data_IF_595510510986
#
_entry.id   IF_595510510986
#
_cell.length_a   1.000
_cell.length_b   1.000
_cell.length_c   1.000
_cell.angle_alpha   90.00
_cell.angle_beta   90.00
_cell.angle_gamma   90.00
#
_symmetry.space_group_name_H-M   'P 1'
#
loop_
_entity.id
_entity.type
_entity.pdbx_description
1 polymer ?
#
# COMPACT_ATOMS: atom_id res chain seq x y z
N UNK A 1 11.58 28.69 -2.12
CA UNK A 1 11.93 27.81 -1.21
C UNK A 1 10.49 26.99 -0.85
N UNK A 2 9.46 27.57 -1.23
CA UNK A 2 7.86 27.36 -0.68
C UNK A 2 7.14 26.45 -1.23
N UNK A 3 7.37 26.17 -2.63
CA UNK A 3 6.36 25.09 -3.49
C UNK A 3 6.81 23.98 -4.15
N UNK A 4 8.01 23.45 -3.26
CA UNK A 4 7.96 21.86 -3.44
C UNK A 4 7.91 21.55 -2.19
N UNK A 5 7.48 21.84 -1.46
CA UNK A 5 6.57 21.16 0.08
C UNK A 5 5.41 20.60 -0.37
N UNK A 6 4.53 20.53 -2.03
CA UNK A 6 3.54 19.80 -2.11
C UNK A 6 3.29 18.08 -2.35
N UNK A 7 4.68 17.88 -2.70
CA UNK A 7 4.64 16.21 -3.18
C UNK A 7 3.91 15.26 -2.73
N UNK A 8 3.68 15.24 -1.28
CA UNK A 8 3.67 14.18 -0.49
C UNK A 8 2.16 14.63 0.29
N UNK A 9 1.17 14.02 0.11
CA UNK A 9 0.21 13.71 0.44
C UNK A 9 0.01 12.94 2.03
N UNK A 10 0.21 13.31 2.66
CA UNK A 10 -0.08 12.69 4.05
C UNK A 10 -1.21 11.44 4.17
N UNK A 11 -0.49 10.25 4.65
CA UNK A 11 -1.45 9.36 4.52
C UNK A 11 -2.34 9.04 5.72
N UNK A 12 -3.78 9.59 5.50
CA UNK A 12 -5.03 10.14 5.92
C UNK A 12 -5.72 8.87 6.33
N UNK A 13 -4.98 8.15 7.42
CA UNK A 13 -5.87 7.63 8.26
C UNK A 13 -6.41 7.65 9.42
N UNK A 14 -8.02 8.18 9.48
CA UNK A 14 -8.23 8.78 10.90
C UNK A 14 -9.85 8.14 10.99
N UNK A 15 -10.25 8.46 12.32
CA UNK A 15 -11.32 8.15 13.36
C UNK A 15 -12.84 7.70 12.02
N UNK A 16 -12.94 8.55 11.50
CA UNK A 16 -14.29 8.34 10.18
C UNK A 16 -13.67 7.75 9.23
N UNK A 17 -12.86 7.39 8.57
CA UNK A 17 -12.28 6.03 7.85
C UNK A 17 -12.70 4.58 8.46
N UNK A 18 -11.96 4.48 9.29
CA UNK A 18 -12.37 3.62 10.24
C UNK A 18 -13.85 3.36 10.18
N UNK A 19 -14.48 4.14 10.62
CA UNK A 19 -15.82 4.04 11.43
C UNK A 19 -16.62 3.47 10.05
N UNK A 20 -16.42 4.22 9.07
CA UNK A 20 -17.45 4.38 7.31
C UNK A 20 -16.85 2.82 7.02
N UNK A 21 -15.49 2.04 7.41
CA UNK A 21 -15.51 0.78 6.84
C UNK A 21 -15.73 -0.23 7.20
N UNK A 22 -15.91 0.14 8.60
CA UNK A 22 -16.75 -0.87 9.78
C UNK A 22 -18.32 -1.00 9.67
N UNK A 23 -18.94 0.11 8.85
CA UNK A 23 -20.41 0.52 8.75
C UNK A 23 -20.49 -0.46 7.50
N UNK A 24 -19.59 -0.02 6.23
CA UNK A 24 -19.87 -1.24 4.98
C UNK A 24 -19.63 -2.58 5.28
N UNK A 25 -18.53 -2.92 6.26
CA UNK A 25 -18.48 -4.33 6.86
C UNK A 25 -19.85 -4.98 7.06
N UNK A 26 -20.33 -4.48 8.34
CA UNK A 26 -21.64 -4.48 8.64
C UNK A 26 -22.85 -4.90 7.98
N UNK A 27 -22.64 -4.14 6.94
CA UNK A 27 -24.29 -3.92 6.19
C UNK A 27 -23.61 -5.25 4.75
N UNK A 28 -22.37 -6.25 4.55
CA UNK A 28 -22.14 -7.19 3.54
C UNK A 28 -22.11 -8.08 4.82
N UNK A 29 -21.66 -7.71 5.58
CA UNK A 29 -21.93 -8.76 6.96
C UNK A 29 -23.49 -9.29 7.09
N UNK A 30 -24.58 -8.66 7.06
CA UNK A 30 -26.05 -8.79 7.13
C UNK A 30 -26.34 -9.22 6.19
N UNK A 31 -26.00 -8.98 4.88
CA UNK A 31 -26.57 -9.42 4.10
C UNK A 31 -26.12 -10.64 3.48
N UNK A 32 -25.07 -10.98 4.18
CA UNK A 32 -24.57 -12.67 3.49
C UNK A 32 -25.53 -13.48 4.83
N UNK A 33 -25.04 -12.81 6.08
CA UNK A 33 -25.75 -13.68 7.65
C UNK A 33 -27.51 -13.53 6.73
N UNK A 34 -28.27 -12.96 6.13
CA UNK A 34 -29.38 -13.23 5.59
C UNK A 34 -29.69 -13.82 4.54
N UNK A 35 -28.57 -14.28 3.34
CA UNK A 35 -29.12 -15.08 2.22
C UNK A 35 -28.50 -16.30 2.82
N UNK A 36 -27.74 -16.84 3.72
CA UNK A 36 -27.17 -17.93 4.33
C UNK A 36 -28.28 -18.71 5.18
N UNK A 37 -28.75 -17.70 6.13
CA UNK A 37 -30.08 -17.91 7.22
C UNK A 37 -31.01 -18.21 5.92
N UNK A 38 -31.40 -17.33 4.68
CA UNK A 38 -32.52 -17.93 3.85
C UNK A 38 -31.94 -19.35 3.01
N UNK A 39 -31.20 -19.83 2.48
CA UNK A 39 -30.30 -20.79 1.91
C UNK A 39 -30.79 -21.68 2.74
N UNK A 40 -30.59 -22.00 4.38
CA UNK A 40 -30.36 -23.33 5.48
C UNK A 40 -32.07 -23.11 5.75
N UNK A 41 -32.66 -21.79 5.75
CA UNK A 41 -34.04 -22.08 5.70
C UNK A 41 -35.12 -23.05 4.66
N UNK A 42 -34.79 -23.32 3.46
CA UNK A 42 -35.64 -23.72 1.86
C UNK A 42 -35.20 -24.92 2.06
N UNK A 43 -33.66 -25.26 2.71
CA UNK A 43 -33.62 -26.63 2.82
C UNK A 43 -33.82 -27.25 4.07
N UNK A 44 -33.50 -27.31 5.01
CA UNK A 44 -34.41 -27.59 6.25
C UNK A 44 -35.33 -28.02 6.85
N UNK A 45 -36.47 -26.92 6.04
CA UNK A 45 -37.91 -26.92 6.39
C UNK A 45 -38.61 -26.02 7.77
N UNK A 46 -37.78 -26.62 8.58
CA UNK A 46 -37.75 -26.08 10.34
C UNK A 46 -37.21 -24.77 10.15
N UNK A 47 -37.64 -23.75 10.29
CA UNK A 47 -37.33 -22.16 10.47
C UNK A 47 -37.77 -21.63 11.87
N UNK A 48 -36.62 -21.59 12.94
CA UNK A 48 -36.97 -20.44 14.08
C UNK A 48 -36.51 -18.80 13.63
N UNK A 49 -37.12 -17.94 14.07
CA UNK A 49 -36.73 -16.48 14.26
C UNK A 49 -35.42 -16.39 14.69
N UNK A 50 -35.12 -16.97 15.75
CA UNK A 50 -33.81 -17.17 16.68
C UNK A 50 -32.39 -18.15 15.85
N UNK A 51 -32.25 -18.70 14.73
CA UNK A 51 -31.67 -19.07 13.70
C UNK A 51 -31.21 -17.69 12.84
N UNK A 52 -32.05 -17.37 12.43
CA UNK A 52 -31.41 -16.28 11.74
C UNK A 52 -31.12 -14.74 11.81
N UNK A 53 -31.37 -14.08 13.24
CA UNK A 53 -30.79 -13.69 14.26
C UNK A 53 -29.12 -13.89 14.21
N UNK A 54 -29.08 -15.38 14.70
CA UNK A 54 -27.30 -16.16 15.28
C UNK A 54 -27.11 -16.07 13.94
N UNK A 55 -27.27 -16.00 12.62
CA UNK A 55 -26.65 -16.31 11.53
C UNK A 55 -26.29 -15.22 11.23
N UNK A 56 -27.21 -13.88 11.48
CA UNK A 56 -26.91 -12.43 11.01
C UNK A 56 -25.70 -12.13 11.79
N UNK A 57 -25.39 -12.04 13.45
CA UNK A 57 -24.62 -11.76 14.24
C UNK A 57 -22.71 -12.48 13.65
N UNK A 58 -23.28 -13.97 14.03
CA UNK A 58 -21.80 -14.81 13.22
C UNK A 58 -21.21 -14.14 11.55
N UNK A 59 -22.12 -13.96 10.93
CA UNK A 59 -21.58 -13.28 10.13
C UNK A 59 -20.92 -11.93 9.63
N UNK A 60 -21.90 -11.08 10.64
CA UNK A 60 -21.67 -9.92 10.84
C UNK A 60 -20.08 -9.68 11.88
N UNK A 61 -19.76 -10.21 12.86
CA UNK A 61 -18.41 -10.32 13.31
C UNK A 61 -17.48 -11.23 12.82
N UNK A 62 -17.65 -12.32 11.99
CA UNK A 62 -16.54 -13.02 10.69
C UNK A 62 -16.35 -12.49 9.87
N UNK A 63 -16.83 -10.99 9.21
CA UNK A 63 -16.80 -10.30 8.19
C UNK A 63 -15.89 -9.19 8.71
N UNK A 64 -16.07 -8.75 10.36
CA UNK A 64 -15.37 -7.54 10.45
C UNK A 64 -14.09 -8.36 10.96
N UNK A 65 -13.95 -9.41 11.74
CA UNK A 65 -12.53 -9.82 12.02
C UNK A 65 -11.29 -9.87 11.04
N UNK A 66 -12.10 -10.86 10.07
CA UNK A 66 -11.38 -10.93 8.75
C UNK A 66 -10.97 -9.68 7.82
N UNK A 67 -11.83 -8.83 7.35
CA UNK A 67 -11.83 -7.79 6.56
C UNK A 67 -11.22 -6.60 7.61
N UNK A 68 -11.22 -6.10 8.72
CA UNK A 68 -10.88 -4.44 8.36
C UNK A 68 -9.52 -4.78 9.01
N UNK A 69 -8.36 -5.86 9.77
CA UNK A 69 -7.59 -5.44 9.50
C UNK A 69 -6.57 -5.87 8.25
N UNK A 70 -7.54 -6.22 7.07
CA UNK A 70 -6.64 -6.28 5.66
C UNK A 70 -6.86 -5.26 5.32
N UNK A 71 -7.65 -4.03 5.17
CA UNK A 71 -7.61 -2.56 4.51
C UNK A 71 -6.45 -2.03 5.49
N UNK A 72 -6.39 -1.95 6.73
CA UNK A 72 -4.85 -0.88 7.09
C UNK A 72 -3.80 -0.76 6.92
N UNK A 73 -3.32 0.47 5.95
CA UNK A 73 -2.22 0.55 5.31
C UNK A 73 -1.18 -0.14 6.03
N UNK A 74 -0.57 -0.70 6.15
CA UNK A 74 0.76 -1.19 6.96
C UNK A 74 1.83 -1.52 5.99
N UNK A 75 3.17 -1.40 6.06
CA UNK A 75 4.16 -1.25 5.04
C UNK A 75 3.56 0.01 3.86
N UNK A 76 3.63 1.38 4.63
CA UNK A 76 3.57 2.46 3.58
C UNK A 76 4.33 3.62 4.14
N UNK A 77 4.86 4.39 3.47
CA UNK A 77 5.21 6.14 3.61
C UNK A 77 3.96 6.61 4.25
N UNK A 78 4.36 7.16 5.45
CA UNK A 78 3.05 8.03 5.67
C UNK A 78 3.27 9.25 5.42
N UNK A 79 4.34 9.96 5.87
CA UNK A 79 5.00 11.34 5.75
C UNK A 79 6.35 11.98 5.85
N UNK A 80 6.58 12.32 4.45
CA UNK A 80 8.29 12.96 4.26
C UNK A 80 8.62 14.07 4.70
N UNK A 81 9.47 14.35 5.46
CA UNK A 81 9.76 15.73 5.88
C UNK A 81 11.42 16.04 5.32
N UNK A 82 12.43 17.03 5.18
CA UNK A 82 13.08 17.71 4.83
C UNK A 82 14.25 16.63 5.46
N UNK A 83 14.30 16.57 6.58
CA UNK A 83 15.09 15.46 7.22
C UNK A 83 14.94 14.40 7.71
N UNK A 84 13.18 13.79 7.20
CA UNK A 84 13.10 12.44 8.24
C UNK A 84 11.97 11.95 6.98
N UNK A 85 11.50 10.16 6.79
CA UNK A 85 10.91 9.98 6.67
C UNK A 85 10.05 9.08 7.75
N UNK A 86 8.54 9.09 7.39
CA UNK A 86 7.86 8.26 8.98
C UNK A 86 7.18 7.40 7.91
N UNK A 87 7.12 6.15 8.65
CA UNK A 87 7.05 5.04 7.65
C UNK A 87 6.15 4.07 8.80
N UNK A 88 5.04 3.30 8.44
CA UNK A 88 4.21 2.36 9.05
C UNK A 88 4.66 0.97 8.83
N UNK A 89 5.43 0.31 9.94
CA UNK A 89 5.74 -0.76 9.51
C UNK A 89 4.89 -1.77 9.03
N UNK A 90 5.19 -2.70 8.64
CA UNK A 90 4.59 -4.36 8.26
C UNK A 90 4.02 -4.98 9.23
N UNK A 91 2.90 -4.58 9.51
CA UNK A 91 2.50 -5.23 10.84
C UNK A 91 1.97 -6.82 10.73
N UNK A 92 1.89 -7.95 11.76
CA UNK A 92 0.83 -8.75 12.00
C UNK A 92 -0.18 -8.11 11.77
N UNK A 93 -1.29 -9.62 12.12
CA UNK A 93 -2.71 -9.04 12.40
C UNK A 93 -2.80 -8.18 13.66
N UNK A 94 -2.44 -9.10 14.84
CA UNK A 94 -2.50 -8.83 15.78
C UNK A 94 -2.42 -6.93 16.49
N UNK A 95 -0.97 -7.08 15.71
CA UNK A 95 -0.93 -5.46 15.76
C UNK A 95 -1.63 -4.57 15.00
N UNK A 96 -1.98 -4.75 13.92
CA UNK A 96 -2.75 -3.74 13.09
C UNK A 96 -4.03 -3.59 13.94
N UNK A 97 -4.94 -4.56 14.65
CA UNK A 97 -5.68 -4.48 15.34
C UNK A 97 -5.37 -3.63 16.52
N UNK A 98 -4.35 -3.41 17.01
CA UNK A 98 -4.07 -2.84 18.21
C UNK A 98 -4.19 -0.84 17.78
N UNK A 99 -3.46 -0.63 16.44
CA UNK A 99 -3.80 -0.13 15.78
C UNK A 99 -4.87 0.72 15.65
N UNK A 100 -5.68 -0.26 14.84
CA UNK A 100 -7.47 0.53 14.54
C UNK A 100 -7.88 1.27 16.06
N UNK A 101 -7.81 0.05 17.27
CA UNK A 101 -8.47 0.40 18.75
C UNK A 101 -7.59 1.58 19.26
N UNK A 102 -6.30 2.12 18.81
CA UNK A 102 -6.07 2.60 19.20
C UNK A 102 -6.43 4.54 18.58
N UNK A 103 -6.51 4.21 17.12
CA UNK A 103 -7.42 5.49 16.33
C UNK A 103 -8.55 5.46 16.77
N UNK A 104 -9.61 4.05 16.49
CA UNK A 104 -10.93 4.72 16.89
C UNK A 104 -10.99 5.13 18.66
N UNK A 105 -10.03 4.94 19.49
CA UNK A 105 -9.80 5.89 20.95
C UNK A 105 -9.30 7.23 20.84
N UNK A 106 -8.48 7.31 20.19
CA UNK A 106 -7.94 8.43 20.50
C UNK A 106 -7.34 9.33 18.96
N UNK A 107 -7.97 8.91 17.90
CA UNK A 107 -7.49 9.82 16.43
C UNK A 107 -6.27 10.09 15.77
N UNK A 108 -4.97 9.30 16.63
CA UNK A 108 -3.57 9.26 16.12
C UNK A 108 -3.04 8.44 15.87
N UNK A 109 -1.74 8.15 15.56
CA UNK A 109 -1.26 7.03 14.73
C UNK A 109 0.13 7.26 15.28
N UNK A 110 0.92 8.41 15.77
CA UNK A 110 2.46 8.85 16.28
C UNK A 110 2.90 7.18 16.72
N UNK A 111 2.31 6.81 17.59
CA UNK A 111 2.90 5.88 18.58
C UNK A 111 3.09 4.22 17.57
N UNK A 112 2.64 4.41 16.62
CA UNK A 112 2.70 3.47 15.80
C UNK A 112 3.51 3.81 14.03
N UNK A 113 3.89 4.86 14.18
CA UNK A 113 4.79 5.16 13.27
C UNK A 113 6.30 5.28 13.57
N UNK A 114 7.21 4.69 12.70
CA UNK A 114 8.16 4.64 13.08
C UNK A 114 9.36 5.98 11.88
N UNK A 115 10.43 6.46 12.87
CA UNK A 115 10.89 7.86 12.00
C UNK A 115 11.85 7.17 11.81
N UNK A 116 12.54 7.66 10.65
CA UNK A 116 13.72 7.46 9.56
C UNK A 116 14.61 8.54 9.48
N UNK A 117 15.98 9.15 10.39
CA UNK A 117 16.23 10.09 9.36
C UNK A 117 17.04 9.45 8.32
N UNK A 118 16.90 10.78 7.42
CA UNK A 118 17.33 10.62 6.11
C UNK A 118 19.07 10.35 6.08
N UNK A 119 19.58 11.34 6.80
CA UNK A 119 20.81 11.16 7.37
C UNK A 119 21.45 9.55 7.80
N UNK A 120 20.47 8.61 7.98
CA UNK A 120 20.92 7.16 8.25
C UNK A 120 21.01 5.96 7.05
N UNK A 121 20.90 6.96 5.78
CA UNK A 121 20.57 6.49 4.45
C UNK A 121 21.82 7.07 3.98
N UNK A 122 22.66 5.91 3.17
CA UNK A 122 24.07 6.06 2.85
C UNK A 122 24.00 6.01 1.23
N UNK A 123 22.83 5.08 0.49
CA UNK A 123 23.12 4.81 -0.65
C UNK A 123 21.69 4.04 -0.89
N UNK A 124 21.35 4.44 -2.23
CA UNK A 124 19.40 3.83 -2.70
C UNK A 124 19.97 3.56 -4.24
N UNK A 125 19.10 2.59 -3.97
CA UNK A 125 18.83 1.85 -5.63
C UNK A 125 17.56 1.90 -6.45
N UNK A 126 17.33 2.59 -7.61
CA UNK A 126 16.38 2.80 -7.90
C UNK A 126 16.00 1.56 -9.12
N UNK A 127 15.47 0.48 -8.99
CA UNK A 127 15.37 -0.68 -9.98
C UNK A 127 13.44 -0.83 -10.03
N UNK A 128 13.88 -1.80 -11.31
CA UNK A 128 12.24 -2.13 -11.88
C UNK A 128 11.83 -3.69 -11.91
N UNK A 129 11.08 -4.09 -11.28
CA UNK A 129 10.61 -5.37 -11.15
C UNK A 129 9.94 -5.92 -12.41
N UNK A 130 10.34 -6.84 -12.99
CA UNK A 130 9.68 -7.31 -14.31
C UNK A 130 8.82 -8.95 -13.37
N UNK A 131 7.44 -8.71 -13.61
CA UNK A 131 6.71 -9.60 -13.30
C UNK A 131 5.69 -10.14 -14.57
N UNK A 132 5.73 -11.63 -14.46
CA UNK A 132 4.29 -11.74 -15.34
C UNK A 132 3.53 -11.38 -15.52
N UNK A 133 2.29 -11.14 -16.38
CA UNK A 133 1.33 -10.43 -16.11
C UNK A 133 0.38 -11.81 -17.42
N UNK A 134 -0.95 -11.79 -16.73
CA UNK A 134 -1.82 -12.79 -17.98
C UNK A 134 -1.67 -12.11 -19.26
N UNK A 135 -1.71 -12.78 -20.37
CA UNK A 135 -2.26 -12.46 -21.81
C UNK A 135 -0.82 -12.23 -22.29
N UNK A 136 0.53 -12.57 -22.04
CA UNK A 136 1.67 -12.40 -22.78
C UNK A 136 1.96 -10.50 -22.42
N UNK A 137 1.49 -10.43 -21.35
CA UNK A 137 1.93 -8.75 -21.51
C UNK A 137 2.89 -9.34 -19.74
N UNK A 138 3.88 -8.01 -19.70
CA UNK A 138 5.15 -7.72 -18.24
C UNK A 138 4.01 -6.86 -16.79
N UNK A 139 3.97 -6.94 -16.45
CA UNK A 139 3.83 -5.82 -15.19
C UNK A 139 4.93 -5.72 -14.68
N UNK A 140 5.22 -4.16 -14.83
CA UNK A 140 6.61 -3.27 -13.93
C UNK A 140 6.11 -2.87 -12.43
N UNK A 141 7.25 -2.91 -11.96
CA UNK A 141 6.67 -2.17 -10.78
C UNK A 141 8.10 -1.61 -10.65
N UNK A 142 8.03 -0.35 -10.04
CA UNK A 142 9.33 0.72 -9.72
C UNK A 142 9.51 0.23 -8.13
N UNK A 143 10.89 0.25 -7.81
CA UNK A 143 11.55 0.12 -6.84
C UNK A 143 12.50 1.01 -6.33
N UNK A 144 12.48 1.53 -5.63
CA UNK A 144 13.85 2.22 -4.30
C UNK A 144 14.41 1.67 -3.22
N UNK A 145 15.43 0.75 -3.50
CA UNK A 145 15.81 0.36 -2.16
C UNK A 145 16.58 1.39 -1.64
N UNK A 146 16.72 1.65 -0.21
CA UNK A 146 17.24 2.25 0.55
C UNK A 146 18.35 1.77 1.21
N UNK A 147 19.56 1.91 1.36
CA UNK A 147 20.10 1.45 2.19
C UNK A 147 20.92 1.73 3.63
N UNK A 148 20.86 1.22 4.56
CA UNK A 148 20.70 1.52 6.05
C UNK A 148 21.80 0.57 6.30
N UNK A 149 23.11 1.02 7.57
CA UNK A 149 23.88 0.19 7.97
C UNK A 149 23.47 -0.98 8.60
N UNK A 150 21.85 -0.65 9.08
CA UNK A 150 21.52 -2.07 9.91
C UNK A 150 20.16 -2.90 8.97
N UNK A 151 19.73 -2.34 8.40
CA UNK A 151 18.47 -2.84 7.40
C UNK A 151 18.35 -2.13 6.06
N UNK A 152 17.71 -2.67 5.14
CA UNK A 152 17.27 -2.41 3.89
C UNK A 152 15.94 -1.94 4.14
N UNK A 153 15.53 -0.71 3.03
CA UNK A 153 13.85 0.11 3.48
C UNK A 153 13.78 -0.53 1.73
N UNK A 154 12.57 -1.54 1.38
CA UNK A 154 12.25 -1.24 0.17
C UNK A 154 10.96 -0.91 0.19
N UNK A 155 11.20 0.36 -0.90
CA UNK A 155 10.41 1.36 -1.09
C UNK A 155 9.47 1.00 -2.36
N UNK A 156 8.24 0.81 -2.91
CA UNK A 156 7.53 0.14 -3.76
C UNK A 156 6.84 1.53 -4.41
N UNK A 157 7.00 2.07 -5.74
CA UNK A 157 6.33 3.17 -6.60
C UNK A 157 5.36 2.59 -7.37
N UNK A 158 4.00 3.01 -7.20
CA UNK A 158 3.12 2.15 -8.42
C UNK A 158 2.86 3.53 -9.00
N UNK A 159 3.42 3.09 -10.71
CA UNK A 159 3.59 3.78 -11.77
C UNK A 159 1.91 4.31 -11.69
N UNK A 160 1.53 5.08 -12.94
CA UNK A 160 0.07 5.86 -13.01
C UNK A 160 -0.08 4.65 -14.55
N UNK A 161 1.45 4.19 -14.84
CA UNK A 161 1.04 3.56 -16.53
C UNK A 161 0.95 2.59 -16.89
N UNK A 162 0.74 1.53 -15.56
CA UNK A 162 0.92 0.06 -15.94
C UNK A 162 -0.16 -0.50 -15.85
N UNK A 163 -1.51 0.45 -15.56
CA UNK A 163 -2.91 0.10 -15.38
C UNK A 163 -3.68 -1.06 -14.60
N UNK A 164 -2.01 -1.81 -13.83
CA UNK A 164 -2.77 -3.27 -13.04
C UNK A 164 -2.05 -2.74 -11.52
N UNK A 165 -2.77 -2.85 -10.81
CA UNK A 165 -2.54 -2.69 -9.48
C UNK A 165 -2.14 -3.88 -8.67
N UNK A 166 -1.07 -4.60 -8.68
CA UNK A 166 -0.18 -5.04 -7.79
C UNK A 166 1.07 -4.87 -7.32
N UNK A 167 1.00 -4.22 -6.03
CA UNK A 167 2.51 -4.07 -5.21
C UNK A 167 2.81 -5.33 -5.57
N UNK A 168 3.97 -6.10 -6.01
CA UNK A 168 4.73 -6.85 -6.42
C UNK A 168 4.74 -7.45 -5.00
N UNK A 169 4.56 -8.63 -4.33
CA UNK A 169 4.29 -9.51 -3.11
C UNK A 169 5.77 -9.11 -2.55
N UNK A 170 6.65 -8.48 -2.36
CA UNK A 170 7.73 -8.26 -1.64
C UNK A 170 6.96 -7.26 -0.83
N UNK A 171 7.11 -7.88 0.71
CA UNK A 171 7.17 -6.96 2.01
C UNK A 171 8.12 -5.70 1.63
N UNK A 172 7.47 -4.58 2.20
CA UNK A 172 8.25 -2.78 1.84
C UNK A 172 7.31 -2.00 2.22
N UNK A 173 7.82 -0.66 1.79
CA UNK A 173 6.96 0.26 2.21
C UNK A 173 6.32 1.20 0.86
N UNK A 174 4.84 0.72 0.39
CA UNK A 174 4.65 1.29 -0.44
C UNK A 174 3.78 2.80 -0.47
N UNK A 175 4.32 3.57 -1.41
CA UNK A 175 3.80 5.36 -1.70
C UNK A 175 2.38 5.12 -1.88
N UNK A 176 1.54 5.69 -1.41
CA UNK A 176 0.09 5.93 -1.44
C UNK A 176 -0.66 6.18 -2.93
N UNK A 177 -1.37 6.17 -3.55
CA UNK A 177 -1.43 5.66 -4.90
C UNK A 177 -1.04 5.65 -6.05
N UNK A 178 -1.29 5.95 -7.39
CA UNK A 178 -0.73 5.57 -8.50
C UNK A 178 0.27 6.77 -8.65
N UNK A 179 1.24 6.80 -8.94
CA UNK A 179 2.10 8.12 -9.31
C UNK A 179 2.22 8.53 -10.88
N UNK A 180 2.09 9.77 -11.13
CA UNK A 180 3.22 9.96 -12.38
C UNK A 180 4.37 9.89 -12.88
N UNK A 181 4.51 10.12 -13.97
CA UNK A 181 5.91 10.33 -14.36
C UNK A 181 7.05 11.59 -13.63
N UNK A 182 6.07 12.90 -14.11
CA UNK A 182 6.78 13.48 -12.85
C UNK A 182 6.55 13.32 -11.44
N UNK A 183 5.79 12.90 -10.90
CA UNK A 183 6.01 12.50 -9.19
C UNK A 183 7.04 11.76 -8.97
N UNK A 184 7.15 11.12 -9.93
CA UNK A 184 8.10 10.04 -9.58
C UNK A 184 9.98 10.27 -9.93
N UNK A 185 9.66 11.01 -10.70
CA UNK A 185 11.22 11.90 -11.02
C UNK A 185 11.41 13.24 -9.45
N UNK A 186 10.32 13.22 -8.99
CA UNK A 186 10.16 14.67 -8.07
C UNK A 186 10.43 13.31 -6.97
N UNK A 187 10.31 12.33 -6.56
CA UNK A 187 10.85 11.33 -5.41
C UNK A 187 12.29 11.01 -5.91
N UNK A 188 12.64 10.95 -7.06
CA UNK A 188 14.16 10.60 -6.92
C UNK A 188 15.01 12.04 -6.83
N UNK A 189 14.43 13.55 -7.39
CA UNK A 189 15.21 14.55 -6.88
C UNK A 189 15.60 14.82 -5.33
N UNK A 190 13.91 14.30 -4.53
CA UNK A 190 13.92 14.24 -3.24
C UNK A 190 15.38 13.67 -2.50
N UNK A 191 15.36 12.86 -2.74
CA UNK A 191 16.67 12.21 -2.14
C UNK A 191 17.64 12.11 -2.62
N UNK A 192 18.16 12.97 -4.02
CA UNK A 192 19.27 12.90 -4.51
C UNK A 192 19.82 14.37 -3.70
N UNK A 193 18.51 15.58 -3.52
CA UNK A 193 18.99 16.44 -2.67
C UNK A 193 18.94 16.13 -1.61
N UNK A 194 19.04 15.46 -0.31
CA UNK A 194 19.30 15.25 0.76
C UNK A 194 20.37 14.03 0.86
N UNK A 195 21.48 14.35 0.04
CA UNK A 195 22.72 13.78 -0.38
C UNK A 195 22.62 12.08 -0.31
N UNK A 196 21.39 11.54 -0.78
CA UNK A 196 21.46 10.09 -0.91
C UNK A 196 21.55 9.70 -2.70
N UNK A 197 23.00 9.41 -2.36
CA UNK A 197 23.42 8.39 -3.78
C UNK A 197 22.19 7.60 -4.17
N UNK A 198 21.56 7.95 -5.76
CA UNK A 198 20.43 6.90 -5.94
C UNK A 198 21.83 6.81 -7.28
N UNK A 199 21.76 4.95 -7.47
CA UNK A 199 21.48 4.16 -8.24
C UNK A 199 20.61 4.05 -9.44
N UNK A 200 21.09 4.18 -10.32
CA UNK A 200 20.01 3.91 -11.67
C UNK A 200 20.05 2.97 -12.84
N UNK A 201 20.33 1.70 -12.67
CA UNK A 201 21.31 0.99 -13.39
C UNK A 201 20.34 0.77 -14.66
N UNK A 202 19.22 1.26 -14.79
CA UNK A 202 18.35 1.01 -16.31
C UNK A 202 17.98 2.75 -16.56
N UNK A 203 19.12 3.76 -16.44
CA UNK A 203 18.33 4.69 -16.71
C UNK A 203 17.08 5.37 -16.69
N UNK A 204 16.50 4.75 -15.83
CA UNK A 204 14.90 4.59 -15.66
C UNK A 204 14.55 6.37 -15.39
N UNK A 205 14.79 7.24 -14.65
CA UNK A 205 14.78 8.53 -13.86
C UNK A 205 14.92 9.86 -15.62
N UNK A 206 15.95 9.45 -16.34
CA UNK A 206 16.42 9.79 -17.86
C UNK A 206 15.14 9.52 -18.63
N UNK A 207 14.66 8.10 -18.63
CA UNK A 207 13.70 7.33 -19.12
C UNK A 207 11.85 8.42 -18.91
N UNK A 208 11.94 8.83 -17.70
CA UNK A 208 11.18 8.99 -17.10
C UNK A 208 10.74 11.04 -17.67
N UNK A 209 11.80 11.26 -17.27
CA UNK A 209 12.38 12.78 -17.63
C UNK A 209 11.70 13.18 -19.46
N UNK A 210 11.86 12.13 -20.27
CA UNK A 210 11.38 12.36 -21.81
C UNK A 210 10.64 11.63 -21.88
N UNK A 211 9.55 12.82 -22.31
CA UNK A 211 8.08 12.51 -22.68
C UNK A 211 7.81 11.80 -24.37
N UNK A 212 8.72 11.88 -24.82
CA UNK A 212 9.00 11.04 -26.35
C UNK A 212 9.17 9.54 -25.88
N UNK A 213 9.65 8.93 -24.90
CA UNK A 213 9.88 7.78 -24.66
C UNK A 213 8.61 7.23 -23.86
N UNK A 214 8.03 6.31 -24.79
CA UNK A 214 6.93 5.12 -24.69
C UNK A 214 7.93 4.25 -22.91
N UNK A 215 7.48 4.17 -22.37
CA UNK A 215 7.85 3.74 -21.70
C UNK A 215 7.84 2.45 -21.25
N UNK A 216 6.95 1.70 -21.65
CA UNK A 216 6.74 0.29 -21.51
C UNK A 216 7.39 -0.56 -22.98
N UNK A 217 7.81 0.34 -23.72
CA UNK A 217 8.45 -0.03 -24.98
C UNK A 217 9.84 -0.70 -24.30
N UNK A 218 10.16 0.65 -24.31
CA UNK A 218 11.64 0.90 -23.08
C UNK A 218 12.06 0.12 -22.25
N UNK A 219 11.08 -0.51 -21.28
CA UNK A 219 10.75 -1.66 -20.62
C UNK A 219 11.07 -3.00 -21.06
N UNK A 220 10.47 -3.12 -22.10
CA UNK A 220 10.62 -4.30 -22.92
C UNK A 220 12.00 -4.57 -23.48
N UNK A 221 12.36 -3.43 -23.77
CA UNK A 221 13.83 -3.53 -24.58
C UNK A 221 14.90 -4.22 -23.60
N UNK A 222 14.79 -3.59 -22.08
CA UNK A 222 15.36 -4.15 -21.25
C UNK A 222 15.54 -5.24 -21.09
N UNK A 223 16.95 -6.47 -20.86
CA UNK A 223 16.98 -7.43 -20.32
C UNK A 223 16.74 -7.80 -18.75
N UNK A 224 15.82 -7.04 -18.47
CA UNK A 224 15.28 -7.21 -16.77
C UNK A 224 14.74 -8.94 -16.73
N UNK A 225 15.23 -9.08 -15.55
CA UNK A 225 15.09 -10.88 -15.48
C UNK A 225 13.25 -11.00 -15.04
N UNK A 226 12.42 -11.48 -15.31
CA UNK A 226 11.15 -11.76 -15.06
C UNK A 226 11.43 -12.72 -13.48
N UNK A 227 10.59 -12.56 -12.44
CA UNK A 227 10.19 -12.59 -11.41
C UNK A 227 9.18 -13.52 -10.93
N UNK A 228 9.10 -14.68 -11.26
CA UNK A 228 7.75 -15.71 -11.05
C UNK A 228 7.50 -15.47 -9.37
#
# INVERSE_FOLDING_TARGET
MSENKRLFKKLNINRKKIISQLLIEIFCGTLLGVSCAQAISITTKEYSHWNMAFMIVLFVVMVIFLCTPLWMPVGQIYDIDENRIKVIPPYPIAMKWKLIMHILCRDDISAFVETIPLSAIYYGEFSVDRRYAGWGFHNYTYVLTLYLDNRDIVVVINPMDNGIFIPGGRGGFIFDGLKSREDICNIMKFFEVNQVKIEDPYHMIEALENTEIVIYDYLESLDIKIRY
#
